data_IF_719041666158
#
_entry.id   IF_719041666158
#
_cell.length_a   1.000
_cell.length_b   1.000
_cell.length_c   1.000
_cell.angle_alpha   90.00
_cell.angle_beta   90.00
_cell.angle_gamma   90.00
#
_symmetry.space_group_name_H-M   'P 1'
#
loop_
_entity.id
_entity.type
_entity.pdbx_description
1 polymer ?
#
# COMPACT_ATOMS: atom_id res chain seq x y z
N UNK A 1 -1.58 6.99 -30.31
CA UNK A 1 -1.35 6.54 -29.06
C UNK A 1 -0.67 4.71 -29.27
N UNK A 2 -1.36 4.36 -28.25
CA UNK A 2 -0.58 2.52 -28.23
C UNK A 2 -1.61 2.21 -26.84
N UNK A 3 -2.32 0.65 -27.63
CA UNK A 3 -2.97 -0.19 -26.06
C UNK A 3 -2.05 -1.35 -26.48
N UNK A 4 -1.31 -2.02 -25.21
CA UNK A 4 -0.37 -2.75 -25.05
C UNK A 4 -1.40 -4.15 -23.80
N UNK A 5 -1.54 -5.15 -24.92
CA UNK A 5 -2.92 -6.26 -24.22
C UNK A 5 -1.54 -7.36 -23.96
N UNK A 6 -1.80 -7.95 -22.47
CA UNK A 6 -0.83 -9.06 -22.27
C UNK A 6 -1.69 -10.35 -23.05
N UNK A 7 -1.12 -11.45 -24.00
CA UNK A 7 -1.76 -12.63 -24.56
C UNK A 7 -0.91 -13.44 -24.08
N UNK A 8 -1.66 -14.50 -23.70
CA UNK A 8 -1.29 -16.08 -23.41
C UNK A 8 -1.59 -16.87 -24.12
N UNK A 9 -0.85 -17.51 -24.67
CA UNK A 9 -1.40 -18.67 -25.67
C UNK A 9 -0.55 -20.05 -25.38
N UNK A 10 -1.51 -21.33 -25.98
CA UNK A 10 -0.48 -22.61 -25.54
C UNK A 10 0.28 -22.72 -26.79
N UNK A 11 1.40 -23.14 -27.26
CA UNK A 11 1.88 -24.01 -28.61
C UNK A 11 2.79 -25.34 -28.56
N UNK A 12 1.77 -26.19 -29.31
CA UNK A 12 2.11 -27.86 -29.70
C UNK A 12 3.10 -27.55 -30.07
N UNK A 13 4.38 -27.76 -29.73
CA UNK A 13 5.78 -28.13 -30.78
C UNK A 13 6.05 -29.62 -31.01
N UNK A 14 6.62 -29.97 -32.23
CA UNK A 14 7.66 -31.48 -31.79
C UNK A 14 9.43 -31.25 -31.44
N UNK A 15 9.45 -31.89 -30.25
CA UNK A 15 10.53 -31.94 -29.38
C UNK A 15 11.05 -33.53 -29.23
N UNK A 16 12.31 -33.66 -30.34
CA UNK A 16 12.51 -35.05 -30.40
C UNK A 16 11.79 -36.10 -30.56
N UNK A 17 10.79 -35.81 -31.50
CA UNK A 17 9.71 -36.71 -31.93
C UNK A 17 8.84 -37.02 -30.65
N UNK A 18 8.33 -36.02 -29.85
CA UNK A 18 7.47 -36.02 -29.22
C UNK A 18 6.90 -34.77 -29.09
N UNK A 19 5.37 -34.70 -29.12
CA UNK A 19 4.96 -33.40 -28.78
C UNK A 19 4.93 -32.60 -27.43
N UNK A 20 5.23 -31.47 -27.14
CA UNK A 20 5.50 -31.06 -26.27
C UNK A 20 4.74 -29.56 -26.14
N UNK A 21 3.84 -29.25 -25.35
CA UNK A 21 2.84 -27.78 -24.67
C UNK A 21 3.70 -27.12 -24.51
N UNK A 22 3.72 -26.21 -24.65
CA UNK A 22 4.40 -24.99 -24.18
C UNK A 22 3.67 -24.01 -23.82
N UNK A 23 3.72 -22.91 -22.81
CA UNK A 23 2.78 -21.81 -22.87
C UNK A 23 3.58 -20.71 -22.61
N UNK A 24 3.10 -19.79 -23.37
CA UNK A 24 3.66 -18.46 -24.10
C UNK A 24 3.15 -17.34 -23.28
N UNK A 25 3.46 -16.14 -22.54
CA UNK A 25 2.90 -14.88 -22.65
C UNK A 25 4.22 -13.83 -23.30
N UNK A 26 3.09 -12.87 -24.29
CA UNK A 26 3.86 -11.60 -24.99
C UNK A 26 2.88 -10.77 -24.76
N UNK A 27 3.10 -10.02 -25.43
CA UNK A 27 2.68 -8.04 -25.33
C UNK A 27 2.07 -8.27 -26.34
N UNK A 28 0.85 -7.85 -26.99
CA UNK A 28 0.41 -7.66 -28.00
C UNK A 28 0.07 -6.15 -28.12
N UNK A 29 0.79 -5.17 -29.35
CA UNK A 29 0.74 -3.58 -29.33
C UNK A 29 -0.42 -3.46 -30.17
N UNK A 30 -1.48 -2.59 -30.09
CA UNK A 30 -1.91 -2.25 -31.69
C UNK A 30 -2.43 -0.27 -30.95
N UNK A 31 -1.28 -0.37 -32.19
CA UNK A 31 -1.29 1.46 -32.22
C UNK A 31 -3.13 1.73 -32.87
N UNK A 32 -3.27 2.99 -32.34
CA UNK A 32 -4.94 3.50 -32.46
C UNK A 32 -4.98 4.95 -32.75
N UNK A 33 -5.50 5.49 -33.95
CA UNK A 33 -5.40 6.72 -33.12
C UNK A 33 -7.61 7.49 -32.91
N UNK A 34 -7.69 8.69 -32.86
CA UNK A 34 -9.04 9.00 -32.85
C UNK A 34 -9.18 9.87 -33.49
N UNK A 35 -10.85 9.23 -33.94
CA UNK A 35 -11.21 10.58 -34.50
C UNK A 35 -13.13 10.83 -34.00
N UNK A 36 -12.41 12.12 -33.41
CA UNK A 36 -13.50 12.70 -32.43
C UNK A 36 -13.88 11.62 -30.78
N UNK A 37 -14.88 10.92 -30.34
CA UNK A 37 -15.08 9.92 -29.36
C UNK A 37 -14.77 8.80 -29.84
N UNK A 38 -14.60 8.36 -31.11
CA UNK A 38 -14.43 7.27 -31.71
C UNK A 38 -12.77 6.55 -31.72
N UNK A 39 -12.50 5.39 -31.85
CA UNK A 39 -10.85 4.89 -32.20
C UNK A 39 -11.39 3.90 -33.88
N UNK A 40 -9.83 4.51 -33.89
CA UNK A 40 -9.41 3.34 -34.95
C UNK A 40 -8.27 2.53 -35.16
N UNK A 41 -7.76 1.73 -35.60
CA UNK A 41 -6.46 1.24 -35.70
C UNK A 41 -5.49 1.72 -36.83
N UNK A 42 -4.60 2.81 -36.16
CA UNK A 42 -3.62 3.12 -36.84
C UNK A 42 -2.31 2.70 -37.57
N UNK A 43 -2.58 1.58 -37.45
CA UNK A 43 -1.29 0.91 -38.01
C UNK A 43 -1.21 -0.77 -37.83
N UNK A 44 -0.28 -1.84 -37.83
CA UNK A 44 -0.08 -2.53 -38.07
C UNK A 44 -0.19 -3.25 -36.53
N UNK A 45 -0.40 -4.47 -35.59
CA UNK A 45 -0.26 -4.64 -34.57
C UNK A 45 1.40 -5.71 -34.52
N UNK A 46 1.70 -5.65 -33.51
CA UNK A 46 2.97 -6.07 -33.45
C UNK A 46 3.51 -6.62 -32.21
N UNK A 47 3.61 -7.83 -32.13
CA UNK A 47 4.59 -8.62 -30.76
C UNK A 47 5.35 -8.00 -30.16
N UNK A 48 5.73 -7.98 -28.59
CA UNK A 48 6.96 -7.12 -27.86
C UNK A 48 6.94 -8.61 -26.71
N UNK A 49 8.49 -8.82 -26.21
CA UNK A 49 8.25 -9.16 -24.80
C UNK A 49 7.28 -8.36 -23.74
N UNK A 50 6.89 -8.74 -22.96
CA UNK A 50 6.58 -8.11 -21.41
C UNK A 50 7.17 -7.94 -20.75
N UNK A 51 7.76 -6.70 -20.51
CA UNK A 51 8.56 -6.17 -19.49
C UNK A 51 8.53 -6.50 -18.03
N UNK A 52 9.54 -7.46 -17.56
CA UNK A 52 9.29 -7.40 -15.92
C UNK A 52 8.94 -6.78 -14.71
N UNK A 53 7.82 -5.65 -14.42
CA UNK A 53 8.11 -4.15 -13.54
C UNK A 53 8.43 -4.87 -12.50
N UNK A 54 8.61 -6.23 -12.28
CA UNK A 54 8.64 -6.71 -10.67
C UNK A 54 10.62 -6.05 -10.72
N UNK A 55 10.83 -5.53 -9.26
CA UNK A 55 12.19 -5.77 -9.14
C UNK A 55 12.71 -6.96 -8.76
N UNK A 56 14.45 -7.21 -9.34
CA UNK A 56 14.72 -8.64 -8.46
C UNK A 56 14.53 -8.95 -7.42
N UNK A 57 15.06 -9.47 -6.54
CA UNK A 57 15.74 -9.37 -5.23
C UNK A 57 16.36 -8.63 -4.73
N UNK A 58 15.96 -8.09 -3.67
CA UNK A 58 16.57 -7.03 -3.49
C UNK A 58 17.23 -7.14 -2.00
N UNK A 59 18.06 -6.90 -1.81
CA UNK A 59 18.97 -6.68 -0.27
C UNK A 59 17.85 -6.29 0.79
N UNK A 60 18.30 -7.15 1.63
CA UNK A 60 17.31 -7.10 3.21
C UNK A 60 17.25 -5.58 3.50
N UNK A 61 18.56 -4.90 3.53
CA UNK A 61 19.05 -3.76 3.69
C UNK A 61 18.02 -2.80 3.26
N UNK A 62 17.38 -3.43 2.26
CA UNK A 62 15.97 -2.10 1.18
C UNK A 62 14.51 -2.21 2.03
N UNK A 63 14.18 -3.48 2.87
CA UNK A 63 13.00 -3.64 4.01
C UNK A 63 13.51 -2.38 4.89
N UNK A 64 12.14 -1.57 5.02
CA UNK A 64 11.88 -0.88 5.94
C UNK A 64 12.33 -1.21 7.40
N UNK A 65 13.45 -1.27 7.94
CA UNK A 65 13.51 -1.91 9.46
C UNK A 65 12.09 -0.50 10.36
N UNK A 66 11.91 -1.65 11.29
CA UNK A 66 11.02 -1.91 12.57
C UNK A 66 11.39 -1.94 13.72
N UNK A 67 12.31 -1.48 14.00
CA UNK A 67 12.81 -2.00 15.60
C UNK A 67 13.32 -0.80 16.00
N UNK A 68 13.37 0.36 15.19
CA UNK A 68 13.39 1.52 15.82
C UNK A 68 12.39 2.16 16.94
N UNK A 69 12.72 3.00 18.25
CA UNK A 69 11.99 3.07 19.40
C UNK A 69 11.57 4.75 19.13
N UNK A 70 10.65 5.66 19.21
CA UNK A 70 10.11 6.77 19.37
C UNK A 70 10.79 7.91 21.01
N UNK A 71 10.72 8.80 21.16
CA UNK A 71 10.85 9.53 22.00
C UNK A 71 9.68 10.08 22.99
N UNK A 72 8.54 9.50 22.56
CA UNK A 72 7.24 9.79 23.62
C UNK A 72 7.60 9.44 24.93
N UNK A 73 6.92 10.15 25.48
CA UNK A 73 6.64 9.40 27.02
C UNK A 73 5.92 8.52 27.17
N UNK A 74 6.66 7.72 27.93
CA UNK A 74 5.75 6.26 28.33
C UNK A 74 3.98 6.75 27.73
N UNK A 75 3.52 7.54 29.05
CA UNK A 75 2.17 8.23 29.13
C UNK A 75 1.50 8.18 27.76
N UNK A 76 2.33 9.28 26.71
CA UNK A 76 1.75 9.75 25.74
C UNK A 76 1.90 8.63 25.17
N UNK A 77 2.41 7.72 24.22
CA UNK A 77 2.35 6.55 23.91
C UNK A 77 1.21 5.07 24.06
N UNK A 78 1.29 5.21 25.09
CA UNK A 78 0.09 4.66 25.88
C UNK A 78 -1.46 5.39 25.55
N UNK A 79 -1.66 6.38 25.33
CA UNK A 79 -2.46 7.35 25.09
C UNK A 79 -2.88 6.74 23.54
N UNK A 80 -1.61 7.46 22.74
CA UNK A 80 -2.08 7.24 21.46
C UNK A 80 -2.10 5.90 21.09
N UNK A 81 -1.22 4.86 21.27
CA UNK A 81 -1.81 2.96 21.25
C UNK A 81 -2.78 2.76 21.37
N UNK A 82 -3.62 3.13 22.37
CA UNK A 82 -4.82 2.93 23.03
C UNK A 82 -5.72 3.70 22.03
N UNK A 83 -5.60 5.08 21.42
CA UNK A 83 -6.36 5.72 20.18
C UNK A 83 -6.38 4.67 19.13
N UNK A 84 -5.02 4.35 18.29
CA UNK A 84 -5.03 3.61 17.50
C UNK A 84 -6.00 2.31 17.55
N UNK A 85 -5.54 1.66 18.81
CA UNK A 85 -6.58 0.57 18.52
C UNK A 85 -8.19 0.61 18.48
N UNK A 86 -8.59 1.88 19.11
CA UNK A 86 -10.28 1.59 18.63
C UNK A 86 -10.13 1.90 17.57
N UNK A 87 -9.19 3.01 17.08
CA UNK A 87 -9.28 3.66 15.30
C UNK A 87 -9.34 2.58 14.68
N UNK A 88 -8.50 1.69 14.59
CA UNK A 88 -8.72 -0.30 13.61
C UNK A 88 -9.75 -0.90 14.12
N UNK A 89 -10.19 -1.15 15.08
CA UNK A 89 -11.36 -1.67 15.81
C UNK A 89 -12.21 -1.00 14.42
N UNK A 90 -12.56 0.20 14.54
CA UNK A 90 -13.76 1.00 13.90
C UNK A 90 -13.54 1.13 12.69
N UNK A 91 -12.11 0.89 12.10
CA UNK A 91 -12.25 0.49 10.66
C UNK A 91 -12.47 -0.16 10.00
N UNK A 92 -12.41 -1.77 10.50
CA UNK A 92 -12.80 -2.45 10.35
C UNK A 92 -14.33 -3.28 11.00
N UNK A 93 -15.18 -2.31 11.61
CA UNK A 93 -16.41 -2.54 12.35
C UNK A 93 -17.66 -1.74 11.70
N UNK A 94 -17.09 -0.04 11.79
CA UNK A 94 -18.34 0.79 12.03
C UNK A 94 -17.65 1.80 11.63
N UNK A 95 -18.54 2.62 10.22
CA UNK A 95 -18.51 3.63 9.56
C UNK A 95 -18.17 4.83 10.56
N UNK A 96 -19.84 5.03 11.29
CA UNK A 96 -20.23 6.31 12.00
C UNK A 96 -18.97 6.42 12.98
N UNK A 97 -18.52 5.66 13.98
CA UNK A 97 -18.03 5.45 15.00
C UNK A 97 -16.60 6.43 14.29
N UNK A 98 -15.99 5.70 13.24
CA UNK A 98 -15.16 6.09 12.17
C UNK A 98 -14.95 7.24 11.83
N UNK A 99 -16.28 7.81 11.42
CA UNK A 99 -16.44 9.51 11.30
C UNK A 99 -15.85 10.13 12.00
N UNK A 100 -16.21 10.20 13.50
CA UNK A 100 -15.67 10.50 14.88
C UNK A 100 -14.24 10.92 15.09
N UNK A 101 -14.02 9.99 14.32
CA UNK A 101 -12.01 9.74 14.58
C UNK A 101 -11.33 9.95 13.38
N UNK A 102 -11.73 10.03 12.48
CA UNK A 102 -10.72 10.21 10.78
C UNK A 102 -12.03 10.89 9.89
N UNK A 103 -10.76 11.23 9.12
CA UNK A 103 -11.37 12.40 7.65
C UNK A 103 -11.42 11.39 6.87
N UNK A 104 -12.42 11.18 6.11
CA UNK A 104 -11.92 10.68 4.59
C UNK A 104 -11.51 9.08 4.39
N UNK A 105 -11.93 8.29 5.50
CA UNK A 105 -11.23 6.76 5.91
C UNK A 105 -12.50 6.08 6.03
N UNK A 106 -12.57 4.92 5.03
CA UNK A 106 -13.96 4.06 4.77
C UNK A 106 -13.44 2.80 5.99
N UNK A 107 -14.58 1.89 6.22
CA UNK A 107 -14.37 0.85 6.65
C UNK A 107 -14.07 -0.24 5.99
N UNK A 108 -13.36 -1.08 6.40
CA UNK A 108 -12.72 -2.62 5.23
C UNK A 108 -14.01 -3.33 5.53
N UNK A 109 -15.32 -3.80 5.76
CA UNK A 109 -15.50 -4.73 5.42
C UNK A 109 -15.22 -5.56 5.84
N UNK A 110 -15.57 -6.89 5.93
CA UNK A 110 -14.76 -8.54 6.15
C UNK A 110 -14.14 -8.59 6.54
N UNK A 111 -13.19 -7.73 7.52
CA UNK A 111 -12.10 -7.68 7.87
C UNK A 111 -11.88 -7.56 9.74
N UNK A 112 -11.18 -8.52 10.43
CA UNK A 112 -10.70 -7.91 11.81
C UNK A 112 -9.58 -7.51 12.12
N UNK A 113 -9.56 -6.32 12.68
CA UNK A 113 -8.28 -5.83 13.47
C UNK A 113 -8.31 -7.07 14.70
N UNK A 114 -6.48 -7.24 14.52
CA UNK A 114 -6.18 -8.39 15.49
C UNK A 114 -4.98 -8.07 16.69
N UNK A 115 -3.89 -7.07 16.15
CA UNK A 115 -3.06 -6.35 16.79
C UNK A 115 -2.64 -4.90 16.02
N UNK A 116 -1.97 -3.95 17.29
CA UNK A 116 -0.70 -3.09 16.77
C UNK A 116 0.43 -3.83 16.51
N UNK A 117 1.18 -4.50 16.23
CA UNK A 117 2.82 -5.31 15.41
C UNK A 117 3.85 -4.09 15.92
N UNK A 118 3.68 -3.12 15.15
CA UNK A 118 4.48 -2.07 15.39
C UNK A 118 3.48 -0.81 15.60
N UNK A 119 4.46 0.49 16.43
CA UNK A 119 4.20 1.57 16.66
C UNK A 119 5.42 2.79 16.59
N UNK A 120 5.48 3.81 15.84
CA UNK A 120 7.14 4.78 16.28
C UNK A 120 5.85 6.12 15.92
N UNK A 121 6.26 6.96 16.94
CA UNK A 121 5.37 8.33 16.83
C UNK A 121 6.39 9.28 16.61
N UNK A 122 6.10 10.50 16.04
CA UNK A 122 6.91 11.88 15.68
C UNK A 122 6.25 12.77 15.98
N UNK A 123 6.74 13.86 16.67
CA UNK A 123 6.35 14.93 16.43
C UNK A 123 6.07 15.94 15.05
N UNK A 124 5.28 16.02 14.57
CA UNK A 124 5.35 17.25 13.41
C UNK A 124 5.13 18.57 13.03
N UNK A 125 5.61 19.33 12.21
CA UNK A 125 4.63 20.23 12.40
C UNK A 125 3.42 21.06 12.72
N UNK A 126 3.20 21.80 13.31
CA UNK A 126 1.67 22.39 13.25
C UNK A 126 0.85 21.44 14.76
N UNK A 127 2.08 20.89 15.45
CA UNK A 127 1.19 19.87 17.05
C UNK A 127 0.76 18.70 16.02
N UNK A 128 1.06 18.13 14.63
CA UNK A 128 0.27 16.98 14.21
C UNK A 128 1.61 16.17 15.39
N UNK A 129 0.76 14.47 14.80
CA UNK A 129 1.92 13.70 15.34
C UNK A 129 1.50 12.48 13.95
N UNK A 130 3.13 12.31 13.40
CA UNK A 130 3.05 11.24 12.66
C UNK A 130 3.03 9.70 13.40
N UNK A 131 1.87 9.32 13.17
CA UNK A 131 2.11 7.34 14.03
C UNK A 131 2.78 6.50 12.60
N UNK A 132 3.61 5.92 12.53
CA UNK A 132 3.86 4.75 11.71
C UNK A 132 3.53 3.12 12.21
N UNK A 133 2.71 2.95 11.49
CA UNK A 133 2.16 1.48 12.23
C UNK A 133 1.70 0.22 11.59
N UNK A 134 2.50 -1.04 12.14
CA UNK A 134 1.92 -1.97 11.57
C UNK A 134 0.91 -2.74 12.07
N UNK A 135 -0.06 -3.53 11.62
CA UNK A 135 -0.86 -3.56 12.30
C UNK A 135 -1.47 -4.97 11.40
N UNK A 136 -1.81 -6.24 12.16
CA UNK A 136 -2.62 -7.87 11.88
C UNK A 136 -3.87 -7.33 11.93
N UNK A 137 -4.70 -7.98 10.31
CA UNK A 137 -5.88 -8.28 10.42
C UNK A 137 -6.00 -9.64 10.09
N UNK A 138 -7.21 -9.85 9.86
CA UNK A 138 -8.16 -11.20 10.16
C UNK A 138 -8.77 -10.75 8.87
N UNK A 139 -8.88 -11.70 7.84
CA UNK A 139 -9.53 -11.81 6.16
C UNK A 139 -10.32 -13.09 5.64
N UNK A 140 -11.46 -14.13 6.59
CA UNK A 140 -11.82 -15.71 6.60
C UNK A 140 -10.43 -15.80 7.51
N UNK A 141 -9.79 -17.38 7.21
CA UNK A 141 -9.25 -17.71 7.68
C UNK A 141 -7.27 -17.12 7.86
N UNK A 142 -7.17 -16.18 6.98
CA UNK A 142 -5.45 -16.05 7.23
C UNK A 142 -5.33 -14.51 8.45
N UNK A 143 -4.31 -13.84 8.22
CA UNK A 143 -4.11 -13.39 8.33
C UNK A 143 -2.61 -12.26 7.96
N UNK A 144 -2.96 -11.41 7.77
CA UNK A 144 -2.46 -10.28 7.18
C UNK A 144 -1.03 -9.43 7.79
N UNK A 145 -0.43 -8.70 7.65
CA UNK A 145 0.22 -7.21 8.11
C UNK A 145 0.09 -5.97 6.79
N UNK A 146 -0.57 -5.23 7.62
CA UNK A 146 -0.56 -3.76 6.33
C UNK A 146 0.43 -3.06 7.52
N UNK A 147 1.12 -1.64 6.85
CA UNK A 147 1.82 -0.85 7.29
C UNK A 147 0.78 0.77 6.91
N UNK A 148 0.90 1.47 8.07
CA UNK A 148 0.32 2.72 8.07
C UNK A 148 1.05 4.00 8.62
N UNK A 149 0.80 5.22 7.36
CA UNK A 149 1.21 6.39 8.13
C UNK A 149 -0.20 6.99 8.21
N UNK A 150 -0.13 7.33 9.29
CA UNK A 150 -1.36 8.40 10.13
C UNK A 150 -1.08 9.73 10.46
N UNK A 151 -1.83 10.54 10.28
CA UNK A 151 -1.22 11.93 10.85
C UNK A 151 -2.36 11.85 12.16
N UNK A 152 -2.01 12.17 12.88
CA UNK A 152 -2.89 12.37 14.01
C UNK A 152 -2.77 14.17 14.38
N UNK A 153 -4.02 14.41 14.55
CA UNK A 153 -4.46 15.93 15.40
C UNK A 153 -5.03 15.66 16.75
N UNK A 154 -4.71 17.05 17.02
CA UNK A 154 -5.56 17.17 18.36
C UNK A 154 -6.90 18.16 18.71
N UNK A 155 -7.85 17.24 18.58
CA UNK A 155 -9.19 18.03 18.24
C UNK A 155 -10.18 17.94 19.73
N UNK A 156 -10.14 19.12 20.60
CA UNK A 156 -11.24 19.24 21.59
C UNK A 156 -10.69 18.27 22.46
N UNK A 157 -9.32 18.25 23.14
CA UNK A 157 -8.63 16.85 23.85
C UNK A 157 -8.66 15.46 23.37
N UNK A 158 -9.14 15.47 21.99
CA UNK A 158 -8.98 14.00 21.77
C UNK A 158 -8.29 14.26 20.48
N UNK A 159 -7.81 12.94 20.34
CA UNK A 159 -7.18 12.30 18.94
C UNK A 159 -7.94 12.36 18.33
N UNK A 160 -7.48 12.52 16.42
CA UNK A 160 -8.24 12.67 15.37
C UNK A 160 -7.38 12.41 14.16
N UNK A 161 -7.79 11.10 12.83
CA UNK A 161 -6.68 10.73 12.08
C UNK A 161 -7.16 12.13 11.49
N UNK A 162 -6.78 12.77 10.54
CA UNK A 162 -6.72 13.62 9.64
C UNK A 162 -6.31 13.43 8.03
N UNK A 163 -5.20 12.16 8.10
CA UNK A 163 -5.04 11.30 6.94
C UNK A 163 -4.22 10.14 7.38
N UNK A 164 -4.68 9.15 6.12
CA UNK A 164 -3.86 7.63 6.22
C UNK A 164 -3.74 7.29 5.17
N UNK A 165 -2.21 6.73 5.22
CA UNK A 165 -1.43 6.19 3.98
C UNK A 165 -1.27 4.50 4.36
N UNK A 166 -1.31 4.10 3.32
CA UNK A 166 -0.90 2.80 3.72
C UNK A 166 0.55 2.20 3.27
N UNK A 167 1.88 3.25 3.65
CA UNK A 167 3.15 2.51 3.92
C UNK A 167 3.43 3.42 5.18
N UNK A 168 4.51 2.69 5.27
CA UNK A 168 5.68 3.06 6.25
C UNK A 168 7.08 3.43 5.61
N UNK A 169 7.32 4.63 5.00
CA UNK A 169 8.04 5.14 4.08
C UNK A 169 9.82 4.69 4.94
N UNK A 170 10.66 4.50 4.18
CA UNK A 170 11.62 3.91 4.63
C UNK A 170 12.57 4.81 5.51
N UNK A 171 12.51 5.90 4.98
CA UNK A 171 12.92 7.20 6.18
C UNK A 171 11.97 7.63 7.63
N UNK A 172 11.31 6.93 7.94
CA UNK A 172 10.34 6.94 8.51
C UNK A 172 10.77 7.54 10.20
N UNK A 173 11.73 6.77 10.68
CA UNK A 173 12.36 7.61 11.94
C UNK A 173 13.94 8.25 11.72
N UNK A 174 14.31 8.72 10.44
CA UNK A 174 15.26 9.61 9.87
C UNK A 174 14.38 10.96 10.72
N UNK A 175 15.13 11.66 11.91
CA UNK A 175 15.18 12.97 12.20
C UNK A 175 15.46 13.48 10.96
N UNK A 176 15.13 14.02 9.92
CA UNK A 176 14.76 14.95 8.72
C UNK A 176 14.66 16.37 8.99
N UNK A 177 15.41 17.04 10.06
CA UNK A 177 15.95 18.33 10.07
C UNK A 177 17.14 18.69 9.29
N UNK A 178 16.94 18.18 7.56
CA UNK A 178 17.65 18.73 6.98
C UNK A 178 17.13 20.27 7.04
N UNK A 179 17.65 20.88 7.13
CA UNK A 179 17.82 22.58 7.10
C UNK A 179 18.76 22.77 6.75
N UNK A 180 18.84 22.35 5.06
CA UNK A 180 20.34 22.90 4.24
C UNK A 180 20.30 24.08 4.26
N UNK A 181 21.48 24.88 4.97
CA UNK A 181 22.10 26.21 4.53
C UNK A 181 22.24 27.08 3.57
#
# INVERSE_FOLDING_TARGET
NQATFGVGYEETIKKDGKDVTEYHYTGFNVPYGLDGDKYYISGLPWFSAIENHQAGKQPESSKTDLSYTDNFSTKEAKKLTKFLNTFFINYTTNQDNLNLMADNVSVVPNTTFKSLDFTYFKKDKDNCIKAYVQATFKVGETTHAENFTLTITTKSESYYVSQLDHTIPSDYADDQENGGN
#
